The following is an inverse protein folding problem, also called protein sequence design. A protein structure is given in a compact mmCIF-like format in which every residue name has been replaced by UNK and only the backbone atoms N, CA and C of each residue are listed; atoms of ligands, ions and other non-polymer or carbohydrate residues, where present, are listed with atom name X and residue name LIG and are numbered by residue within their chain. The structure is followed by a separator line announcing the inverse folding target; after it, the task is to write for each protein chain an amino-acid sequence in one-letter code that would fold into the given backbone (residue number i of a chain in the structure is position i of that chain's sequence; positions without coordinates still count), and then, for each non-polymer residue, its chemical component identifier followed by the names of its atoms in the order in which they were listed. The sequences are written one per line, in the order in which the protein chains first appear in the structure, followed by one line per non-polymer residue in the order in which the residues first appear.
data_IF_790433631346
#
_entry.id   IF_790433631346
#
_cell.length_a   1.000
_cell.length_b   1.000
_cell.length_c   1.000
_cell.angle_alpha   90.00
_cell.angle_beta   90.00
_cell.angle_gamma   90.00
#
_symmetry.space_group_name_H-M   'P 1'
#
loop_
_entity.id
_entity.type
_entity.pdbx_description
1 polymer ?
#
# COMPACT_ATOMS: atom_id res chain seq x y z
N UNK A 1 -21.80 26.65 -14.40
CA UNK A 1 -20.49 26.21 -14.77
C UNK A 1 -19.37 25.84 -13.87
N UNK A 2 -19.08 24.51 -13.38
CA UNK A 2 -18.24 24.02 -11.84
C UNK A 2 -16.72 24.67 -12.72
N UNK A 3 -15.86 25.19 -12.39
CA UNK A 3 -14.45 25.93 -12.04
C UNK A 3 -13.88 24.62 -11.19
N UNK A 4 -13.51 23.38 -12.01
CA UNK A 4 -12.46 22.06 -11.87
C UNK A 4 -11.12 23.12 -12.11
N UNK A 5 -10.93 23.17 -10.25
CA UNK A 5 -9.43 23.42 -9.68
C UNK A 5 -8.16 22.91 -10.57
N UNK A 6 -7.49 23.19 -11.35
CA UNK A 6 -6.56 23.00 -12.28
C UNK A 6 -5.43 22.00 -11.30
N UNK A 7 -5.29 22.57 -9.89
CA UNK A 7 -4.62 22.41 -8.90
C UNK A 7 -4.43 20.87 -8.09
N UNK A 8 -6.00 20.84 -8.10
CA UNK A 8 -6.70 19.72 -7.74
C UNK A 8 -6.37 18.53 -8.49
N UNK A 9 -6.44 18.69 -9.32
CA UNK A 9 -6.51 17.83 -10.73
C UNK A 9 -5.59 17.29 -11.04
N UNK A 10 -4.13 18.39 -11.04
CA UNK A 10 -2.74 18.42 -11.58
C UNK A 10 -1.88 17.79 -9.84
N UNK A 11 -2.28 17.49 -8.79
CA UNK A 11 -2.18 16.46 -8.10
C UNK A 11 -2.93 15.00 -7.72
N UNK A 12 -3.73 15.04 -8.69
CA UNK A 12 -3.83 13.93 -9.05
C UNK A 12 -3.43 13.63 -10.14
N UNK A 13 -2.32 13.76 -11.04
CA UNK A 13 -0.84 13.20 -11.10
C UNK A 13 -0.91 11.72 -11.25
N UNK A 14 -1.11 11.25 -11.98
CA UNK A 14 -1.24 10.42 -12.05
C UNK A 14 -0.15 9.31 -11.63
N UNK A 15 -0.11 9.12 -10.71
CA UNK A 15 0.73 8.36 -10.10
C UNK A 15 0.73 6.87 -10.40
N UNK A 16 0.92 6.61 -11.57
CA UNK A 16 0.11 5.58 -13.17
C UNK A 16 0.18 4.26 -11.79
N UNK A 17 -0.77 3.23 -12.03
CA UNK A 17 -0.58 2.14 -11.33
C UNK A 17 1.06 1.02 -11.87
N UNK A 18 1.07 1.98 -12.54
CA UNK A 18 2.74 1.52 -13.16
C UNK A 18 4.44 1.83 -12.33
N UNK A 19 4.00 2.81 -11.32
CA UNK A 19 4.81 3.82 -10.76
C UNK A 19 5.16 1.90 -9.80
N UNK A 20 7.05 2.14 -10.38
CA UNK A 20 7.47 0.49 -9.53
C UNK A 20 7.69 0.92 -8.29
N UNK A 21 7.06 0.44 -7.16
CA UNK A 21 7.23 0.30 -5.81
C UNK A 21 8.86 0.11 -5.67
N UNK A 22 9.37 1.31 -5.17
CA UNK A 22 10.62 1.17 -4.75
C UNK A 22 11.36 0.12 -3.96
N UNK A 23 12.43 -0.70 -3.86
CA UNK A 23 13.52 -1.81 -2.95
C UNK A 23 13.19 -1.27 -1.15
N UNK A 24 13.55 0.12 -1.51
CA UNK A 24 13.24 0.82 -0.02
C UNK A 24 12.27 1.12 0.75
N UNK A 25 10.93 0.87 -0.10
CA UNK A 25 9.50 0.81 0.00
C UNK A 25 9.04 -0.17 0.47
N UNK A 26 9.20 -1.17 -0.20
CA UNK A 26 9.23 -3.11 0.05
C UNK A 26 9.60 -2.94 1.15
N UNK A 27 10.80 -2.78 1.66
CA UNK A 27 11.58 -3.10 2.65
C UNK A 27 10.74 -2.64 3.94
N UNK A 28 10.73 -0.94 4.09
CA UNK A 28 9.97 -0.49 4.94
C UNK A 28 8.77 -1.25 5.07
N UNK A 29 7.48 -1.47 4.13
CA UNK A 29 6.94 -2.51 4.16
C UNK A 29 6.65 -4.31 4.82
N UNK A 30 7.72 -4.43 4.66
CA UNK A 30 8.10 -5.74 5.47
C UNK A 30 8.44 -5.91 6.65
N UNK A 31 9.28 -4.48 6.96
CA UNK A 31 9.44 -4.23 8.33
C UNK A 31 7.98 -4.19 9.05
N UNK A 32 7.11 -3.04 8.76
CA UNK A 32 5.99 -2.56 9.32
C UNK A 32 5.49 -4.08 9.73
N UNK A 33 5.02 -4.90 8.18
CA UNK A 33 4.46 -5.88 8.63
C UNK A 33 5.02 -7.45 9.41
N UNK A 34 6.52 -7.49 9.71
CA UNK A 34 7.18 -8.56 10.60
C UNK A 34 7.01 -7.50 11.83
N UNK A 35 7.03 -5.81 12.37
CA UNK A 35 7.13 -5.11 13.77
C UNK A 35 5.27 -6.08 14.36
N UNK A 36 4.39 -5.92 13.63
CA UNK A 36 3.16 -6.42 13.98
C UNK A 36 3.13 -8.06 14.11
N UNK A 37 3.91 -8.61 13.60
CA UNK A 37 3.85 -10.24 14.11
C UNK A 37 3.52 -10.95 13.08
N UNK A 38 2.91 -10.27 11.64
CA UNK A 38 2.53 -11.04 10.50
C UNK A 38 3.73 -11.85 9.89
N UNK A 39 3.25 -13.36 9.64
CA UNK A 39 4.05 -14.30 9.48
C UNK A 39 3.87 -14.54 7.64
N UNK A 40 4.59 -14.46 7.14
CA UNK A 40 3.81 -15.17 5.54
C UNK A 40 4.77 -13.96 4.14
N UNK A 41 4.65 -15.42 3.13
CA UNK A 41 5.62 -14.69 1.94
C UNK A 41 4.13 -12.93 1.45
N UNK A 42 4.78 -12.29 1.11
CA UNK A 42 4.43 -10.89 0.33
C UNK A 42 4.30 -11.16 -1.25
N UNK A 43 2.73 -11.75 -1.51
CA UNK A 43 2.68 -11.87 -2.89
C UNK A 43 2.85 -10.42 -4.06
N UNK A 44 2.28 -9.42 -3.09
CA UNK A 44 2.05 -8.33 -3.92
C UNK A 44 1.83 -7.37 -3.11
N UNK A 45 2.86 -6.09 -3.69
CA UNK A 45 2.34 -4.70 -2.43
C UNK A 45 1.85 -3.48 -3.90
N UNK A 46 1.11 -2.80 -3.43
CA UNK A 46 0.59 -1.71 -4.54
C UNK A 46 0.29 -0.68 -3.30
N UNK A 47 0.23 0.55 -4.13
CA UNK A 47 0.04 1.83 -3.75
C UNK A 47 -1.29 2.50 -3.69
N UNK A 48 -1.24 3.00 -2.54
CA UNK A 48 -3.25 3.48 -2.45
C UNK A 48 -3.31 4.89 -3.23
N UNK A 49 -4.50 4.55 -3.66
CA UNK A 49 -4.62 6.05 -4.21
C UNK A 49 -5.45 7.64 -3.27
N UNK A 50 -5.43 6.93 -2.14
CA UNK A 50 -5.59 7.99 -1.42
C UNK A 50 -4.21 8.62 -0.56
N UNK A 51 -3.40 7.61 -0.07
CA UNK A 51 -2.20 8.00 -0.16
C UNK A 51 -0.62 7.55 -0.16
N UNK A 52 -0.72 7.73 -1.69
CA UNK A 52 0.59 6.97 -2.38
C UNK A 52 1.63 6.92 -1.72
N UNK A 53 2.33 8.06 -0.65
CA UNK A 53 3.60 8.16 -0.75
C UNK A 53 4.42 6.75 0.74
N UNK A 54 3.07 6.73 1.44
CA UNK A 54 2.91 5.62 2.63
C UNK A 54 2.23 4.80 2.89
N UNK A 55 1.20 4.54 2.34
CA UNK A 55 0.11 3.76 2.35
C UNK A 55 -0.01 3.17 1.20
N UNK A 56 -0.16 1.60 1.60
CA UNK A 56 0.46 0.60 0.26
C UNK A 56 -0.43 -0.76 0.82
N UNK A 57 -1.46 -1.45 -0.23
CA UNK A 57 -1.70 -2.47 -0.33
C UNK A 57 -1.06 -3.28 -0.22
N UNK A 58 -1.24 -4.57 0.67
CA UNK A 58 0.01 -5.78 0.64
C UNK A 58 -1.08 -6.78 0.65
N UNK A 59 -0.61 -8.31 -0.11
CA UNK A 59 -1.27 -9.18 -0.04
C UNK A 59 -0.37 -10.51 0.40
N UNK A 60 -0.23 -11.02 1.50
CA UNK A 60 0.27 -11.72 2.09
C UNK A 60 -0.54 -13.37 1.56
N UNK A 61 0.48 -14.11 1.26
CA UNK A 61 -0.23 -16.07 1.27
C UNK A 61 0.59 -16.46 2.45
N UNK A 62 -0.60 -16.98 3.38
CA UNK A 62 -0.16 -17.61 4.24
C UNK A 62 -0.80 -19.19 4.19
N UNK A 63 -0.58 -20.58 4.18
CA UNK A 63 -0.75 -21.51 4.23
C UNK A 63 -2.33 -21.46 3.65
N UNK A 64 -1.92 -21.64 1.81
CA UNK A 64 -2.84 -21.60 1.13
C UNK A 64 -3.70 -20.48 0.53
N UNK A 65 -4.06 -20.03 1.39
CA UNK A 65 -4.89 -17.71 1.58
C UNK A 65 -4.37 -16.97 1.67
N UNK A 66 -4.72 -15.98 0.96
CA UNK A 66 -4.36 -14.88 0.82
C UNK A 66 -5.17 -13.46 2.08
N UNK A 67 -4.17 -12.68 2.91
CA UNK A 67 -4.51 -12.47 3.70
C UNK A 67 -4.50 -10.78 3.14
N UNK A 68 -5.52 -9.78 2.83
CA UNK A 68 -5.39 -8.73 2.58
C UNK A 68 -4.99 -7.31 3.65
N UNK A 69 -3.70 -6.87 3.06
CA UNK A 69 -3.39 -5.72 4.22
C UNK A 69 -3.78 -4.18 4.18
N UNK A 70 -3.80 -3.10 4.41
CA UNK A 70 -3.37 -2.28 4.53
C UNK A 70 -1.78 -1.52 5.53
N UNK A 71 -1.22 -1.10 4.75
CA UNK A 71 0.14 -0.78 5.40
C UNK A 71 0.33 0.84 5.37
N UNK A 72 0.60 1.44 6.91
CA UNK A 72 0.97 2.53 6.80
C UNK A 72 2.40 2.33 6.87
N UNK A 73 3.45 2.93 5.95
CA UNK A 73 4.63 3.12 6.61
C UNK A 73 5.26 4.34 7.37
N UNK A 74 4.21 5.29 7.73
CA UNK A 74 4.74 7.20 8.47
C UNK A 74 4.51 6.67 9.60
N UNK A 75 3.47 5.81 9.85
CA UNK A 75 2.56 6.25 11.50
C UNK A 75 3.08 4.44 11.64
N UNK A 76 3.79 3.36 11.21
CA UNK A 76 4.12 1.95 11.03
C UNK A 76 2.58 1.17 11.82
N UNK A 77 1.57 1.35 11.18
CA UNK A 77 -0.07 0.66 11.30
C UNK A 77 -0.26 -0.50 10.08
N UNK A 78 -0.82 -1.43 10.61
CA UNK A 78 -1.25 -2.13 9.80
C UNK A 78 -2.58 -2.30 9.94
N UNK A 79 -3.47 -2.71 8.90
CA UNK A 79 -5.31 -2.99 8.72
C UNK A 79 -5.09 -4.05 8.17
N UNK A 80 -5.73 -5.03 8.79
CA UNK A 80 -6.45 -6.36 7.99
C UNK A 80 -7.50 -6.08 7.42
N UNK A 81 -7.78 -6.08 5.87
CA UNK A 81 -9.12 -5.95 5.28
C UNK A 81 -9.01 -7.05 4.79
N UNK A 82 -9.11 -8.48 5.29
CA UNK A 82 -10.00 -9.86 4.94
C UNK A 82 -9.28 -11.14 4.31
N UNK A 83 -9.49 -11.86 4.30
CA UNK A 83 -8.98 -12.93 3.44
C UNK A 83 -9.79 -13.37 2.10
N UNK A 84 -8.91 -14.00 1.18
CA UNK A 84 -9.19 -14.98 -0.15
C UNK A 84 -8.77 -15.85 -0.39
#
# INVERSE_FOLDING_TARGET
MFHLNPDVIVKKTIYRSSARITDRQRNQVKRVLRSQGYQGRISSIRYTRVNYKYSFKVSVKYRGSVGKFLVNTKNETVEFKGMV
#
